data_IF_334264207357
#
_entry.id   IF_334264207357
#
_cell.length_a   1.000
_cell.length_b   1.000
_cell.length_c   1.000
_cell.angle_alpha   90.00
_cell.angle_beta   90.00
_cell.angle_gamma   90.00
#
_symmetry.space_group_name_H-M   'P 1'
#
loop_
_entity.id
_entity.type
_entity.pdbx_description
1 polymer ?
#
# COMPACT_ATOMS: atom_id res chain seq x y z
N UNK A 1 19.25 15.88 -45.87
CA UNK A 1 20.54 15.12 -46.51
C UNK A 1 20.99 15.30 -44.55
N UNK A 2 20.81 13.84 -44.19
CA UNK A 2 21.27 12.57 -44.86
C UNK A 2 22.82 12.22 -43.53
N UNK A 3 22.02 11.33 -42.13
CA UNK A 3 22.96 10.85 -41.94
C UNK A 3 22.26 9.37 -41.15
N UNK A 4 21.46 8.48 -42.09
CA UNK A 4 20.85 7.63 -41.88
C UNK A 4 22.09 5.95 -41.88
N UNK A 5 21.03 5.47 -41.36
CA UNK A 5 21.68 3.93 -41.04
C UNK A 5 22.90 3.15 -40.41
N UNK A 6 22.71 3.03 -39.38
CA UNK A 6 23.77 2.27 -38.58
C UNK A 6 23.16 1.41 -37.18
N UNK A 7 21.85 1.42 -37.16
CA UNK A 7 21.27 0.71 -35.68
C UNK A 7 19.98 -0.22 -36.58
N UNK A 8 19.91 -0.20 -37.67
CA UNK A 8 18.08 -0.87 -38.17
C UNK A 8 18.96 -2.00 -39.06
N UNK A 9 20.27 -2.52 -39.11
CA UNK A 9 20.96 -3.94 -39.85
C UNK A 9 21.14 -4.52 -39.11
N UNK A 10 21.21 -4.79 -37.51
CA UNK A 10 21.21 -5.77 -36.36
C UNK A 10 20.22 -6.34 -36.29
N UNK A 11 18.75 -5.93 -36.45
CA UNK A 11 17.40 -6.91 -35.94
C UNK A 11 17.17 -8.04 -37.38
N UNK A 12 17.69 -7.99 -38.16
CA UNK A 12 16.90 -9.28 -39.06
C UNK A 12 17.79 -10.64 -39.48
N UNK A 13 18.88 -10.67 -38.47
CA UNK A 13 19.69 -12.18 -38.55
C UNK A 13 19.56 -12.36 -36.97
N UNK A 14 18.28 -12.82 -36.34
CA UNK A 14 17.97 -13.25 -35.66
C UNK A 14 16.74 -14.43 -35.95
N UNK A 15 16.87 -16.15 -35.65
CA UNK A 15 16.19 -16.67 -36.34
C UNK A 15 14.50 -16.51 -35.80
N UNK A 16 13.51 -17.05 -36.41
CA UNK A 16 12.21 -16.34 -35.53
C UNK A 16 11.73 -17.71 -34.56
N UNK A 17 11.49 -17.24 -33.62
CA UNK A 17 11.40 -18.07 -32.68
C UNK A 17 11.66 -18.95 -32.11
N UNK A 18 13.18 -18.88 -31.54
CA UNK A 18 13.32 -19.97 -29.88
C UNK A 18 12.23 -20.29 -29.42
N UNK A 19 11.72 -21.04 -29.56
CA UNK A 19 10.77 -22.17 -28.41
C UNK A 19 10.97 -21.88 -27.03
N UNK A 20 10.24 -21.62 -26.01
CA UNK A 20 10.36 -21.18 -25.11
C UNK A 20 11.22 -22.39 -24.23
N UNK A 21 10.96 -23.99 -24.34
CA UNK A 21 11.79 -24.68 -24.35
C UNK A 21 13.30 -24.36 -24.57
N UNK A 22 13.70 -24.32 -25.76
CA UNK A 22 15.47 -23.96 -26.25
C UNK A 22 16.05 -22.63 -25.01
N UNK A 23 14.88 -21.65 -25.04
CA UNK A 23 15.64 -20.75 -23.72
C UNK A 23 15.69 -20.98 -22.46
N UNK A 24 14.66 -22.00 -22.13
CA UNK A 24 15.06 -22.62 -20.60
C UNK A 24 16.01 -23.49 -20.81
N UNK A 25 16.77 -24.35 -21.62
CA UNK A 25 17.72 -25.19 -22.06
C UNK A 25 19.25 -24.71 -22.28
N UNK A 26 18.89 -23.22 -22.59
CA UNK A 26 20.14 -22.88 -22.63
C UNK A 26 20.39 -22.38 -21.50
N UNK A 27 19.46 -21.27 -20.66
CA UNK A 27 19.90 -20.86 -18.99
C UNK A 27 20.08 -21.89 -18.12
N UNK A 28 19.52 -22.92 -18.04
CA UNK A 28 19.97 -24.16 -17.68
C UNK A 28 21.09 -24.68 -17.58
N UNK A 29 22.00 -24.55 -18.61
CA UNK A 29 23.44 -24.91 -19.14
C UNK A 29 24.72 -23.73 -18.38
N UNK A 30 23.83 -22.53 -18.19
CA UNK A 30 24.75 -21.40 -17.45
C UNK A 30 24.59 -21.29 -15.67
N UNK A 31 23.17 -21.26 -15.66
CA UNK A 31 23.49 -21.77 -13.74
C UNK A 31 22.03 -22.24 -13.54
N UNK A 32 21.97 -23.13 -12.64
CA UNK A 32 20.76 -24.04 -12.25
C UNK A 32 19.92 -22.90 -11.30
N UNK A 33 20.25 -22.27 -10.91
CA UNK A 33 19.81 -21.32 -9.66
C UNK A 33 18.88 -19.96 -10.39
N UNK A 34 19.62 -19.58 -11.66
CA UNK A 34 18.71 -18.49 -12.13
C UNK A 34 17.33 -18.84 -13.07
N UNK A 35 17.20 -19.86 -13.65
CA UNK A 35 15.90 -20.60 -13.68
C UNK A 35 14.85 -20.91 -13.01
N UNK A 36 15.68 -21.60 -11.80
CA UNK A 36 14.14 -21.36 -10.74
C UNK A 36 13.90 -19.90 -10.20
N UNK A 37 14.71 -19.00 -10.03
CA UNK A 37 14.34 -17.89 -9.48
C UNK A 37 13.45 -17.07 -10.43
N UNK A 38 13.16 -17.72 -12.35
CA UNK A 38 12.36 -17.34 -12.80
C UNK A 38 10.90 -17.66 -12.72
N UNK A 39 10.76 -18.73 -12.51
CA UNK A 39 9.71 -19.45 -12.16
C UNK A 39 9.16 -19.19 -10.72
N UNK A 40 9.76 -18.66 -9.77
CA UNK A 40 9.44 -18.20 -8.23
C UNK A 40 9.19 -16.81 -8.55
N UNK A 41 9.23 -15.52 -9.84
CA UNK A 41 8.83 -13.98 -9.96
C UNK A 41 8.09 -14.51 -10.88
N UNK A 42 6.49 -14.30 -10.07
CA UNK A 42 5.64 -14.01 -11.01
C UNK A 42 5.65 -12.15 -11.16
N UNK A 43 5.33 -12.25 -12.61
CA UNK A 43 5.43 -10.75 -13.28
C UNK A 43 5.43 -9.47 -12.29
N UNK A 44 6.95 -9.01 -12.34
CA UNK A 44 6.92 -7.69 -12.36
C UNK A 44 8.51 -7.97 -11.49
N UNK A 45 9.51 -7.24 -12.21
CA UNK A 45 10.12 -6.01 -11.89
C UNK A 45 11.98 -6.21 -11.04
N UNK A 46 12.94 -5.54 -12.18
CA UNK A 46 14.05 -5.15 -11.84
C UNK A 46 15.36 -6.59 -12.14
N UNK A 47 15.04 -7.43 -12.87
CA UNK A 47 16.66 -8.39 -13.82
C UNK A 47 17.52 -7.28 -13.04
N UNK A 48 17.66 -6.68 -11.69
CA UNK A 48 19.44 -7.00 -11.64
C UNK A 48 20.29 -8.05 -12.23
N UNK A 49 20.40 -8.46 -13.34
CA UNK A 49 21.37 -9.37 -13.81
C UNK A 49 22.76 -8.65 -13.18
N UNK A 50 23.19 -9.16 -11.90
CA UNK A 50 24.46 -8.64 -11.20
C UNK A 50 26.03 -9.38 -11.64
N UNK A 51 25.63 -9.95 -12.36
CA UNK A 51 26.88 -10.95 -13.59
C UNK A 51 27.00 -10.36 -14.91
N UNK A 52 25.99 -9.75 -15.64
CA UNK A 52 25.61 -9.21 -16.63
C UNK A 52 25.86 -7.99 -17.51
N UNK A 53 26.02 -6.76 -16.12
CA UNK A 53 26.25 -5.53 -16.30
C UNK A 53 25.25 -4.55 -16.90
N UNK A 54 23.99 -5.32 -17.17
CA UNK A 54 23.24 -4.27 -17.66
C UNK A 54 22.55 -3.59 -16.79
N UNK A 55 22.50 -2.35 -16.80
CA UNK A 55 21.37 -1.52 -15.43
C UNK A 55 20.57 -0.44 -16.76
N UNK A 56 19.33 -0.52 -15.86
CA UNK A 56 17.79 0.37 -16.22
C UNK A 56 18.43 2.00 -15.42
N UNK A 57 18.18 2.89 -16.43
CA UNK A 57 18.16 4.32 -15.85
C UNK A 57 16.76 4.78 -16.11
N UNK A 58 15.84 4.66 -15.36
CA UNK A 58 14.52 4.81 -15.35
C UNK A 58 14.12 6.66 -15.82
N UNK A 59 14.87 7.39 -15.32
CA UNK A 59 15.49 9.07 -15.84
C UNK A 59 15.38 9.13 -17.39
N UNK A 60 16.50 8.76 -17.70
CA UNK A 60 16.69 8.57 -19.64
C UNK A 60 16.02 7.68 -20.12
N UNK A 61 15.19 6.40 -19.73
CA UNK A 61 14.35 5.20 -20.08
C UNK A 61 15.53 4.42 -21.16
N UNK A 62 16.60 4.46 -20.48
CA UNK A 62 17.35 3.32 -21.55
C UNK A 62 18.44 2.38 -20.65
N UNK A 63 18.91 1.34 -21.50
CA UNK A 63 19.50 0.55 -21.29
C UNK A 63 20.67 0.88 -21.48
N UNK A 64 21.70 0.77 -19.80
CA UNK A 64 23.23 0.78 -20.22
C UNK A 64 23.84 -0.61 -20.00
N UNK A 65 24.85 -1.04 -20.74
CA UNK A 65 25.21 -2.59 -21.06
C UNK A 65 26.92 -2.19 -20.87
N UNK A 66 27.19 -2.77 -19.01
CA UNK A 66 29.04 -2.36 -19.22
C UNK A 66 29.96 -2.97 -19.30
N UNK A 67 29.26 -4.66 -20.89
CA UNK A 67 30.41 -5.05 -21.52
C UNK A 67 30.01 -5.40 -22.99
N UNK A 68 30.82 -5.60 -23.91
CA UNK A 68 30.01 -5.45 -24.81
C UNK A 68 30.20 -6.80 -25.27
N UNK A 69 29.54 -7.85 -24.95
CA UNK A 69 29.85 -9.41 -24.39
C UNK A 69 28.17 -9.68 -25.45
N UNK A 70 28.15 -10.33 -26.35
CA UNK A 70 27.03 -11.09 -26.61
C UNK A 70 26.10 -11.32 -26.38
N UNK A 71 26.03 -11.79 -25.31
CA UNK A 71 24.97 -12.42 -24.04
C UNK A 71 24.55 -11.37 -22.99
N UNK A 72 25.21 -10.48 -22.54
CA UNK A 72 25.07 -8.82 -22.09
C UNK A 72 23.67 -8.22 -23.30
N UNK A 73 24.16 -8.50 -24.45
CA UNK A 73 22.98 -7.61 -25.14
C UNK A 73 21.93 -8.70 -25.62
N UNK A 74 22.18 -9.74 -25.82
CA UNK A 74 21.22 -10.96 -26.17
C UNK A 74 19.62 -10.32 -24.32
N UNK A 75 20.10 -10.34 -23.19
CA UNK A 75 20.12 -9.98 -21.97
C UNK A 75 18.84 -8.53 -21.62
N UNK A 76 19.83 -7.58 -22.57
CA UNK A 76 19.75 -6.33 -22.56
C UNK A 76 18.05 -6.44 -23.48
N UNK A 77 17.93 -6.98 -24.99
CA UNK A 77 17.07 -7.27 -25.66
C UNK A 77 16.25 -8.05 -25.35
N UNK A 78 16.27 -8.99 -24.40
CA UNK A 78 15.28 -9.37 -24.14
C UNK A 78 14.51 -8.65 -22.96
N UNK A 79 15.12 -8.24 -21.87
CA UNK A 79 14.43 -7.36 -20.93
C UNK A 79 13.66 -5.92 -21.63
N UNK A 80 13.97 -5.29 -22.46
CA UNK A 80 13.33 -4.33 -23.48
C UNK A 80 12.31 -4.81 -23.97
N UNK A 81 12.10 -6.41 -24.66
CA UNK A 81 11.01 -6.53 -24.64
C UNK A 81 9.69 -6.97 -24.24
N UNK A 82 10.29 -7.52 -22.79
CA UNK A 82 9.53 -7.43 -21.72
C UNK A 82 8.40 -6.28 -21.94
N UNK A 83 9.37 -5.45 -20.93
CA UNK A 83 8.84 -3.92 -20.76
C UNK A 83 8.14 -3.39 -22.15
N UNK A 84 8.45 -3.72 -23.13
CA UNK A 84 7.60 -2.56 -24.92
C UNK A 84 6.41 -3.68 -24.92
N UNK A 85 6.34 -5.03 -24.70
CA UNK A 85 5.07 -5.61 -24.72
C UNK A 85 4.39 -5.33 -23.35
N UNK A 86 4.45 -5.02 -21.91
CA UNK A 86 3.84 -4.28 -20.88
C UNK A 86 3.68 -2.75 -21.47
N UNK A 87 3.72 -1.97 -22.19
CA UNK A 87 3.98 -0.41 -22.29
C UNK A 87 2.70 -0.62 -23.52
N UNK A 88 2.60 -1.40 -24.11
CA UNK A 88 1.33 -1.55 -25.50
C UNK A 88 0.45 -2.57 -24.78
N UNK A 89 0.01 -2.55 -23.61
CA UNK A 89 -1.16 -2.99 -23.02
C UNK A 89 -2.23 -2.18 -23.09
N UNK A 90 -3.28 -2.12 -23.24
CA UNK A 90 -4.29 -1.03 -23.23
C UNK A 90 -4.70 -0.89 -21.90
N UNK A 91 -4.99 0.83 -21.06
CA UNK A 91 -5.07 0.77 -20.03
C UNK A 91 -5.92 0.32 -19.48
N UNK A 92 -5.74 -0.62 -18.23
CA UNK A 92 -6.85 -1.92 -17.72
C UNK A 92 -8.25 -0.68 -17.62
N UNK A 93 -9.34 -1.23 -18.00
CA UNK A 93 -10.41 -0.91 -17.33
C UNK A 93 -10.69 -2.01 -16.59
N UNK A 94 -11.02 -1.69 -15.48
CA UNK A 94 -11.07 -2.35 -14.11
C UNK A 94 -11.59 -4.13 -14.60
N UNK A 95 -11.02 -5.34 -14.56
CA UNK A 95 -11.31 -6.44 -15.25
C UNK A 95 -12.79 -6.77 -14.56
N UNK A 96 -14.12 -7.02 -15.19
CA UNK A 96 -15.35 -7.80 -13.84
C UNK A 96 -15.19 -8.95 -13.89
N UNK A 97 -13.94 -9.53 -13.91
CA UNK A 97 -13.65 -10.93 -13.80
C UNK A 97 -13.40 -10.96 -11.91
N UNK A 98 -13.21 -10.34 -11.36
CA UNK A 98 -13.30 -9.74 -9.40
C UNK A 98 -14.63 -10.43 -8.89
N UNK A 99 -15.66 -10.02 -9.31
CA UNK A 99 -16.60 -10.10 -8.71
C UNK A 99 -17.20 -11.60 -7.71
N UNK A 100 -16.54 -12.38 -8.47
CA UNK A 100 -17.08 -13.67 -8.21
C UNK A 100 -15.92 -14.21 -7.43
N UNK A 101 -14.79 -14.53 -7.57
CA UNK A 101 -13.85 -15.01 -6.52
C UNK A 101 -13.20 -14.17 -5.53
N UNK A 102 -13.94 -13.24 -4.86
CA UNK A 102 -13.95 -12.36 -3.44
C UNK A 102 -14.33 -12.78 -2.22
N UNK A 103 -15.48 -13.12 -2.59
CA UNK A 103 -16.21 -13.74 -1.85
C UNK A 103 -15.77 -14.55 -0.68
N UNK A 104 -15.08 -15.47 -1.29
CA UNK A 104 -14.72 -16.59 0.20
C UNK A 104 -13.66 -15.33 0.87
N UNK A 105 -12.30 -15.31 0.26
CA UNK A 105 -11.26 -14.50 0.85
C UNK A 105 -12.02 -13.47 2.28
N UNK A 106 -13.41 -12.74 1.49
CA UNK A 106 -14.06 -11.99 2.35
C UNK A 106 -14.58 -12.45 3.69
N UNK A 107 -15.43 -14.07 3.55
CA UNK A 107 -15.58 -14.31 4.34
C UNK A 107 -14.71 -15.12 5.75
N UNK A 108 -13.36 -15.22 4.69
CA UNK A 108 -12.30 -15.38 5.71
C UNK A 108 -11.72 -14.12 6.84
N UNK A 109 -11.59 -13.44 6.72
CA UNK A 109 -11.34 -11.88 6.96
C UNK A 109 -12.61 -11.54 7.71
N UNK A 110 -13.55 -11.58 7.57
CA UNK A 110 -14.78 -11.20 8.36
C UNK A 110 -14.39 -12.56 9.47
N UNK A 111 -14.36 -13.80 9.45
CA UNK A 111 -14.66 -14.97 10.53
C UNK A 111 -13.75 -14.30 11.51
N UNK A 112 -12.00 -13.75 11.01
CA UNK A 112 -11.09 -13.41 11.71
C UNK A 112 -11.22 -12.16 12.35
N UNK A 113 -12.17 -11.45 12.22
CA UNK A 113 -12.72 -9.69 12.73
C UNK A 113 -13.52 -10.17 14.01
N UNK A 114 -14.69 -11.07 13.93
CA UNK A 114 -15.18 -11.80 14.81
C UNK A 114 -15.03 -12.23 15.85
N UNK A 115 -13.48 -12.81 15.81
CA UNK A 115 -12.57 -13.37 17.12
C UNK A 115 -12.75 -12.27 18.01
N UNK A 116 -13.12 -10.96 17.93
CA UNK A 116 -12.70 -9.76 18.61
C UNK A 116 -14.68 -9.28 19.12
N UNK A 117 -14.71 -8.01 20.02
CA UNK A 117 -16.46 -7.55 19.91
C UNK A 117 -16.43 -6.60 19.47
N UNK A 118 -15.16 -6.04 18.86
CA UNK A 118 -14.96 -4.78 17.70
C UNK A 118 -14.96 -5.37 16.41
N UNK A 119 -14.30 -6.23 15.97
CA UNK A 119 -14.77 -6.85 14.87
C UNK A 119 -16.21 -7.32 14.30
N UNK A 120 -16.55 -7.93 15.21
CA UNK A 120 -18.24 -7.91 15.26
C UNK A 120 -19.02 -7.01 14.92
N UNK A 121 -18.73 -5.81 15.53
CA UNK A 121 -19.22 -4.62 15.23
C UNK A 121 -18.86 -4.19 14.07
N UNK A 122 -17.46 -4.25 13.41
CA UNK A 122 -17.22 -3.65 11.96
C UNK A 122 -17.66 -4.71 10.86
N UNK A 123 -18.21 -5.53 11.38
CA UNK A 123 -18.61 -7.16 10.09
C UNK A 123 -20.01 -6.53 10.30
N UNK A 124 -20.56 -6.65 10.78
CA UNK A 124 -21.99 -5.82 10.95
C UNK A 124 -22.28 -4.79 10.57
N UNK A 125 -21.31 -3.66 10.63
CA UNK A 125 -21.76 -2.06 10.47
C UNK A 125 -21.32 -2.74 8.11
N UNK A 126 -20.65 -3.49 8.16
CA UNK A 126 -20.25 -3.86 6.34
C UNK A 126 -21.61 -4.48 5.71
N UNK A 127 -21.81 -4.98 6.40
CA UNK A 127 -23.64 -6.18 6.43
C UNK A 127 -24.64 -5.28 6.43
N UNK A 128 -24.63 -4.30 7.53
CA UNK A 128 -26.04 -3.39 6.86
C UNK A 128 -25.86 -2.34 6.06
N UNK A 129 -24.42 -2.30 5.57
CA UNK A 129 -24.14 -1.16 4.32
C UNK A 129 -23.73 -2.28 3.00
N UNK A 130 -24.48 -2.88 2.17
CA UNK A 130 -24.50 -3.34 1.08
C UNK A 130 -23.22 -2.62 -0.26
N UNK A 131 -24.14 -1.66 -0.04
CA UNK A 131 -23.30 -0.61 -0.61
C UNK A 131 -21.93 -0.22 -0.87
N UNK A 132 -21.09 -0.54 -0.06
CA UNK A 132 -20.03 -0.90 0.31
C UNK A 132 -19.21 -2.40 -0.12
N UNK A 133 -18.33 -2.03 -1.26
CA UNK A 133 -17.75 -3.03 -2.20
C UNK A 133 -16.46 -3.27 -1.52
N UNK A 134 -16.03 -4.57 -1.46
CA UNK A 134 -14.40 -4.90 -0.83
C UNK A 134 -13.71 -5.67 -2.53
N UNK A 135 -12.68 -5.04 -2.62
CA UNK A 135 -11.53 -5.49 -3.80
C UNK A 135 -10.70 -6.08 -3.17
N UNK A 136 -9.93 -6.47 -3.56
CA UNK A 136 -8.60 -7.22 -3.52
C UNK A 136 -7.89 -6.60 -4.68
N UNK A 137 -6.69 -5.82 -4.44
CA UNK A 137 -5.63 -5.47 -5.25
C UNK A 137 -4.29 -5.45 -4.94
N UNK A 138 -3.15 -6.28 -5.55
CA UNK A 138 -1.88 -6.99 -5.07
C UNK A 138 -0.74 -5.25 -5.45
N UNK A 139 -1.53 -3.94 -6.22
CA UNK A 139 -0.87 -3.61 -6.78
C UNK A 139 -1.32 -2.02 -5.60
N UNK A 140 -2.13 -1.60 -5.38
CA UNK A 140 -2.48 -0.81 -4.09
C UNK A 140 -2.15 -0.94 -2.73
N UNK A 141 -2.27 -0.12 -1.98
CA UNK A 141 -2.39 -0.35 -0.61
C UNK A 141 -4.03 -0.19 -0.08
N UNK A 142 -3.99 -0.48 0.58
CA UNK A 142 -5.33 -0.85 1.50
C UNK A 142 -5.92 0.95 1.49
N UNK A 143 -7.21 0.95 0.88
CA UNK A 143 -8.02 2.24 1.13
C UNK A 143 -9.47 1.97 1.11
N UNK A 144 -9.75 3.35 1.71
CA UNK A 144 -11.28 3.74 1.32
C UNK A 144 -11.18 4.56 0.43
N UNK A 145 -12.66 4.64 -0.72
CA UNK A 145 -12.54 5.46 -1.34
C UNK A 145 -14.19 5.80 -1.20
N UNK A 146 -14.40 6.77 -0.78
CA UNK A 146 -15.54 7.10 -0.32
C UNK A 146 -16.55 7.79 -1.08
N UNK A 147 -16.18 8.12 -2.92
CA UNK A 147 -17.09 8.68 -4.02
C UNK A 147 -17.64 7.04 -4.08
N UNK A 148 -16.82 6.08 -4.28
CA UNK A 148 -17.28 5.03 -4.93
C UNK A 148 -18.03 4.08 -4.13
N UNK A 149 -17.79 4.27 -2.87
CA UNK A 149 -18.09 3.14 -1.75
C UNK A 149 -17.31 1.63 -1.31
N UNK A 150 -16.36 1.71 -2.44
CA UNK A 150 -15.49 0.77 -2.29
C UNK A 150 -14.04 0.78 -1.26
N UNK A 151 -14.30 -0.43 -0.83
CA UNK A 151 -13.02 -0.70 -0.09
C UNK A 151 -11.82 -1.54 -0.93
N UNK A 152 -10.50 -1.24 -0.86
CA UNK A 152 -9.62 -1.59 -1.91
C UNK A 152 -8.75 -2.45 -0.57
N UNK A 153 -8.81 -3.73 -0.26
CA UNK A 153 -7.57 -4.66 0.67
C UNK A 153 -5.85 -4.87 -0.20
N UNK A 154 -4.98 -4.73 0.32
CA UNK A 154 -3.73 -5.40 -0.15
C UNK A 154 -3.40 -6.70 -0.18
N UNK A 155 -4.08 -7.67 -1.60
CA UNK A 155 -3.94 -8.68 -1.75
C UNK A 155 -2.32 -9.63 -1.22
N UNK A 156 -1.66 -9.08 -1.34
CA UNK A 156 -0.24 -9.61 -0.59
C UNK A 156 0.14 -9.62 0.70
N UNK A 157 -0.49 -9.01 1.94
CA UNK A 157 -0.61 -9.32 3.30
C UNK A 157 -0.73 -10.74 3.71
N UNK A 158 -0.67 -10.92 5.05
CA UNK A 158 -1.20 -11.99 5.45
C UNK A 158 -2.75 -11.86 6.15
N UNK A 159 -3.43 -12.95 6.16
CA UNK A 159 -4.41 -12.38 6.14
C UNK A 159 -5.14 -11.90 7.49
N UNK A 160 -4.18 -12.01 9.01
CA UNK A 160 -4.78 -11.13 9.87
C UNK A 160 -4.38 -9.43 9.70
N UNK A 161 -3.25 -9.15 8.81
CA UNK A 161 -2.94 -8.17 8.45
C UNK A 161 -3.98 -7.69 7.14
N UNK A 162 -4.17 -8.41 6.13
CA UNK A 162 -5.77 -7.81 5.59
C UNK A 162 -7.12 -7.56 6.59
N UNK A 163 -6.91 -8.45 7.24
CA UNK A 163 -8.69 -8.55 8.43
C UNK A 163 -8.35 -6.98 9.18
N UNK A 164 -7.31 -6.74 9.62
CA UNK A 164 -6.53 -5.30 10.36
C UNK A 164 -6.91 -4.21 9.63
N UNK A 165 -6.29 -4.49 8.27
CA UNK A 165 -6.89 -3.55 7.10
C UNK A 165 -7.93 -3.10 6.49
N UNK A 166 -8.96 -4.02 6.70
CA UNK A 166 -10.12 -3.91 6.80
C UNK A 166 -11.21 -3.45 7.58
N UNK A 167 -10.94 -3.72 9.04
CA UNK A 167 -11.03 -2.76 10.04
C UNK A 167 -10.97 -1.56 9.74
N UNK A 168 -10.11 -1.32 9.64
CA UNK A 168 -9.27 0.00 9.74
C UNK A 168 -9.64 0.66 8.24
N UNK A 169 -10.11 0.83 7.09
CA UNK A 169 -10.60 1.17 5.78
C UNK A 169 -12.03 1.19 6.38
N UNK A 170 -13.47 -0.21 7.18
CA UNK A 170 -14.27 0.36 7.77
C UNK A 170 -14.67 1.33 8.56
N UNK A 171 -13.30 1.76 9.43
CA UNK A 171 -13.51 3.04 10.61
C UNK A 171 -13.61 4.41 9.27
N UNK A 172 -13.11 4.42 8.42
CA UNK A 172 -12.97 5.28 7.19
C UNK A 172 -14.02 5.35 7.09
N UNK A 173 -14.93 4.62 6.38
CA UNK A 173 -16.45 4.47 5.63
C UNK A 173 -17.24 4.76 6.65
N UNK A 174 -17.09 4.36 7.92
CA UNK A 174 -18.26 4.82 9.03
C UNK A 174 -18.54 5.95 9.86
N UNK A 175 -16.96 6.62 9.48
CA UNK A 175 -17.00 8.31 9.99
C UNK A 175 -17.82 7.99 11.38
N UNK A 176 -16.55 8.52 12.13
CA UNK A 176 -17.10 8.52 13.80
C UNK A 176 -17.86 9.45 13.67
N UNK A 177 -18.66 9.54 15.20
CA UNK A 177 -20.23 10.57 15.27
C UNK A 177 -18.96 11.74 15.29
N UNK A 178 -19.28 12.85 15.11
CA UNK A 178 -18.45 14.00 15.39
C UNK A 178 -17.37 14.32 14.79
N UNK A 179 -16.50 13.41 13.98
CA UNK A 179 -15.61 13.91 13.23
C UNK A 179 -16.03 14.55 11.79
N UNK A 180 -15.36 15.34 11.76
CA UNK A 180 -15.72 16.74 10.59
C UNK A 180 -14.68 16.17 9.52
N UNK A 181 -14.43 15.10 8.46
CA UNK A 181 -13.81 15.09 7.66
C UNK A 181 -13.31 16.45 7.05
N UNK A 182 -11.91 16.23 6.50
CA UNK A 182 -11.36 17.26 6.24
C UNK A 182 -11.32 18.12 4.90
N UNK A 183 -11.84 19.15 4.94
CA UNK A 183 -11.75 19.47 3.71
C UNK A 183 -11.22 20.55 3.27
N UNK A 184 -10.98 19.95 2.05
CA UNK A 184 -9.33 20.51 1.03
C UNK A 184 -9.17 22.36 0.58
N UNK A 185 -10.62 22.25 0.72
CA UNK A 185 -11.60 23.61 0.06
C UNK A 185 -11.59 24.78 0.57
N UNK A 186 -12.37 24.07 1.96
CA UNK A 186 -12.27 24.86 3.38
C UNK A 186 -11.70 25.43 4.04
N UNK A 187 -10.63 24.15 4.57
CA UNK A 187 -9.59 23.99 5.57
C UNK A 187 -8.39 24.58 5.46
N UNK A 188 -7.85 25.48 6.11
CA UNK A 188 -6.66 25.79 5.90
C UNK A 188 -5.60 24.75 5.92
N UNK A 189 -4.21 24.76 5.92
CA UNK A 189 -3.47 23.30 5.87
C UNK A 189 -3.49 22.72 7.29
N UNK A 190 -3.21 23.49 8.36
CA UNK A 190 -3.30 22.96 10.21
C UNK A 190 -4.44 22.33 10.72
N UNK A 191 -5.53 22.97 9.79
CA UNK A 191 -7.01 22.34 10.42
C UNK A 191 -7.44 21.32 9.41
N UNK A 192 -6.61 20.77 8.03
CA UNK A 192 -6.80 20.14 7.08
C UNK A 192 -6.05 18.96 7.19
N UNK A 193 -4.31 19.16 7.75
CA UNK A 193 -3.94 17.93 8.42
C UNK A 193 -4.45 17.58 10.08
N UNK A 194 -4.86 18.18 10.68
CA UNK A 194 -5.33 17.81 11.90
C UNK A 194 -6.75 17.13 12.15
N UNK A 195 -7.70 17.25 11.38
CA UNK A 195 -8.67 16.37 10.91
C UNK A 195 -8.55 15.16 10.28
N UNK A 196 -7.81 15.15 9.17
CA UNK A 196 -7.02 13.67 8.92
C UNK A 196 -6.29 12.83 9.61
N UNK A 197 -5.79 13.45 11.01
CA UNK A 197 -4.66 12.63 11.63
C UNK A 197 -5.56 11.97 12.96
N UNK A 198 -6.54 12.91 12.96
CA UNK A 198 -7.65 12.37 13.83
C UNK A 198 -8.54 11.17 13.60
N UNK A 199 -8.85 11.65 11.87
CA UNK A 199 -9.42 10.43 11.48
C UNK A 199 -8.49 9.12 11.42
N UNK A 200 -7.20 9.05 10.94
CA UNK A 200 -6.79 7.84 11.16
C UNK A 200 -6.24 7.57 11.82
N UNK A 201 -6.34 8.11 13.50
CA UNK A 201 -5.92 8.35 14.67
C UNK A 201 -7.33 7.12 15.53
N UNK A 202 -8.50 7.56 14.74
CA UNK A 202 -9.62 6.92 15.51
C UNK A 202 -9.58 5.42 14.85
N UNK A 203 -9.36 5.30 13.04
CA UNK A 203 -9.31 4.38 12.77
C UNK A 203 -8.41 3.05 13.22
N UNK A 204 -7.07 3.81 13.88
CA UNK A 204 -6.24 2.52 13.97
C UNK A 204 -6.05 2.16 15.55
N UNK A 205 -7.34 3.15 16.44
CA UNK A 205 -7.41 2.88 17.60
C UNK A 205 -8.07 1.25 17.58
N UNK A 206 -8.98 1.25 16.68
CA UNK A 206 -9.79 0.08 16.77
C UNK A 206 -8.67 -1.42 16.33
N UNK A 207 -7.89 -1.02 15.58
CA UNK A 207 -7.07 -1.82 15.34
C UNK A 207 -6.23 -2.70 15.85
N UNK A 208 -5.65 -1.44 16.98
CA UNK A 208 -4.81 -1.81 18.23
C UNK A 208 -5.40 -2.59 19.21
N UNK A 209 -6.93 -2.42 19.20
CA UNK A 209 -7.75 -3.23 20.00
C UNK A 209 -7.99 -4.92 19.37
N UNK A 210 -8.54 -4.82 18.20
CA UNK A 210 -8.65 -6.13 17.52
C UNK A 210 -7.13 -7.08 17.72
N UNK A 211 -6.01 -6.16 17.34
CA UNK A 211 -4.93 -7.12 16.85
C UNK A 211 -4.59 -7.40 18.54
N UNK A 212 -4.50 -6.68 20.00
CA UNK A 212 -4.36 -7.47 20.82
C UNK A 212 -5.24 -8.96 21.42
N UNK A 213 -6.90 -8.43 21.01
CA UNK A 213 -7.44 -9.90 20.73
C UNK A 213 -6.68 -11.26 19.87
N UNK A 214 -6.84 -10.64 18.39
CA UNK A 214 -6.39 -11.70 17.59
C UNK A 214 -4.68 -12.58 18.53
N UNK A 215 -3.35 -11.39 18.81
CA UNK A 215 -2.24 -11.79 19.53
C UNK A 215 -2.66 -12.84 20.88
N UNK A 216 -3.97 -12.88 21.67
CA UNK A 216 -3.70 -13.38 22.76
C UNK A 216 -4.48 -15.05 22.20
N UNK A 217 -5.07 -15.05 21.07
CA UNK A 217 -5.48 -16.29 20.53
C UNK A 217 -3.89 -17.04 19.61
N UNK A 218 -2.91 -16.41 19.45
CA UNK A 218 -2.11 -16.20 18.60
C UNK A 218 -2.59 -16.45 17.72
N UNK A 219 -3.15 -15.77 16.55
CA UNK A 219 -4.04 -15.15 15.49
C UNK A 219 -3.42 -13.71 14.26
N UNK A 220 -2.29 -13.23 15.52
CA UNK A 220 -1.48 -12.04 14.84
C UNK A 220 -0.08 -12.52 15.20
N UNK A 221 0.84 -11.83 14.49
CA UNK A 221 2.65 -11.94 14.73
C UNK A 221 2.77 -10.87 14.33
N UNK A 222 1.77 -9.89 13.93
CA UNK A 222 2.40 -8.05 12.85
C UNK A 222 2.76 -7.53 14.14
N UNK A 223 3.55 -6.92 14.08
CA UNK A 223 4.17 -6.06 15.01
C UNK A 223 3.47 -4.38 15.00
N UNK A 224 2.80 -3.61 15.65
CA UNK A 224 3.03 -1.73 14.94
C UNK A 224 3.67 -1.10 16.39
N UNK A 225 3.41 -0.13 15.63
CA UNK A 225 4.27 1.01 15.97
C UNK A 225 3.49 1.38 17.44
N UNK A 226 4.25 1.59 18.55
CA UNK A 226 3.15 2.03 19.49
C UNK A 226 2.90 1.58 20.70
N UNK A 227 3.03 0.20 20.45
CA UNK A 227 2.58 -1.19 21.34
C UNK A 227 1.98 -1.06 22.58
N UNK A 228 3.53 -0.63 23.18
CA UNK A 228 3.98 -0.84 24.49
C UNK A 228 3.20 0.76 24.87
N UNK A 229 3.20 1.78 24.46
CA UNK A 229 2.77 3.09 24.97
C UNK A 229 0.82 3.13 25.00
N UNK A 230 0.89 2.35 23.77
CA UNK A 230 -0.67 1.87 23.84
C UNK A 230 -1.25 0.96 25.07
N UNK A 231 -0.60 -0.12 25.04
CA UNK A 231 -0.92 -0.61 26.48
C UNK A 231 -0.63 -0.06 27.62
N UNK A 232 0.37 0.88 27.51
CA UNK A 232 0.35 1.52 29.20
C UNK A 232 -0.83 2.53 29.41
N UNK A 233 -1.15 3.37 28.33
CA UNK A 233 -2.36 4.30 28.33
C UNK A 233 -3.67 3.34 28.56
N UNK A 234 -3.97 2.34 28.23
CA UNK A 234 -4.90 1.27 28.17
C UNK A 234 -5.10 1.30 29.41
N UNK A 235 -4.12 0.54 30.24
CA UNK A 235 -3.81 -0.08 31.76
C UNK A 235 -3.93 1.36 33.04
N UNK A 236 -3.68 1.96 32.48
CA UNK A 236 -3.61 3.23 33.20
C UNK A 236 -4.97 4.20 33.52
N UNK A 237 -5.59 4.50 32.20
CA UNK A 237 -6.76 4.75 31.66
C UNK A 237 -8.05 3.71 32.64
N UNK A 238 -7.90 2.22 32.61
CA UNK A 238 -8.48 1.67 33.16
C UNK A 238 -8.66 1.05 34.64
N UNK A 239 -7.03 1.66 35.31
CA UNK A 239 -7.14 1.92 36.77
C UNK A 239 -7.75 3.35 36.96
N UNK A 240 -7.48 4.27 36.67
CA UNK A 240 -7.95 5.63 36.58
C UNK A 240 -9.64 5.49 36.78
N UNK A 241 -10.46 5.02 35.71
CA UNK A 241 -11.77 4.72 35.19
C UNK A 241 -12.39 4.03 36.86
N UNK A 242 -11.26 2.90 37.65
CA UNK A 242 -11.83 1.67 38.52
C UNK A 242 -11.86 2.48 39.66
N UNK A 243 -10.81 3.65 40.11
CA UNK A 243 -10.65 4.56 41.04
C UNK A 243 -11.83 5.49 41.09
N UNK A 244 -12.03 5.53 39.98
CA UNK A 244 -13.20 6.92 39.63
C UNK A 244 -14.69 6.43 39.60
N UNK A 245 -14.89 5.33 39.77
CA UNK A 245 -16.20 4.39 40.02
C UNK A 245 -17.01 5.04 38.84
N UNK A 246 -16.08 4.70 37.35
CA UNK A 246 -17.06 4.83 36.22
C UNK A 246 -17.85 3.65 35.87
N UNK A 247 -19.21 4.55 35.41
CA UNK A 247 -19.71 3.01 34.49
C UNK A 247 -19.12 2.26 33.65
N UNK A 248 -19.33 1.17 33.07
CA UNK A 248 -18.52 0.11 31.67
C UNK A 248 -18.35 0.89 30.66
N UNK A 249 -20.11 1.63 30.61
CA UNK A 249 -19.54 2.82 28.96
C UNK A 249 -18.89 3.94 29.23
N UNK A 250 -18.77 4.37 30.65
CA UNK A 250 -17.74 5.66 30.95
C UNK A 250 -16.58 5.24 30.83
N UNK A 251 -15.99 3.76 31.50
CA UNK A 251 -14.79 3.59 31.34
C UNK A 251 -14.22 2.80 30.20
N UNK A 252 -15.14 2.33 29.36
CA UNK A 252 -14.68 2.06 27.82
C UNK A 252 -14.43 3.59 27.04
N UNK A 253 -15.08 4.10 27.25
CA UNK A 253 -14.91 5.84 26.49
C UNK A 253 -13.41 6.20 26.76
N UNK A 254 -13.77 6.42 28.29
CA UNK A 254 -12.41 6.65 29.02
C UNK A 254 -10.67 6.42 28.36
N UNK A 255 -10.83 4.90 28.33
CA UNK A 255 -10.11 4.22 27.63
C UNK A 255 -9.41 4.73 26.44
N UNK A 256 -10.83 4.43 25.65
CA UNK A 256 -10.70 4.64 24.16
C UNK A 256 -9.59 5.97 24.29
N UNK A 257 -10.27 7.38 25.18
CA UNK A 257 -9.66 8.33 24.85
C UNK A 257 -8.36 8.34 24.95
N UNK A 258 -8.25 8.08 26.10
CA UNK A 258 -6.42 7.96 26.41
C UNK A 258 -5.87 6.74 25.51
N UNK A 259 -6.16 6.09 24.58
CA UNK A 259 -5.58 5.66 23.73
C UNK A 259 -5.48 6.28 22.39
N UNK A 260 -6.59 6.88 22.04
CA UNK A 260 -6.72 8.23 20.75
C UNK A 260 -5.64 8.59 20.78
N UNK A 261 -5.42 9.52 22.28
CA UNK A 261 -4.41 10.26 22.38
C UNK A 261 -2.93 10.21 21.94
N UNK A 262 -2.66 8.70 21.97
CA UNK A 262 -1.25 8.21 22.37
C UNK A 262 -1.14 7.95 20.94
N UNK A 263 -2.13 7.46 20.09
CA UNK A 263 -2.29 7.00 18.42
C UNK A 263 -2.14 8.69 18.08
N UNK A 264 -2.65 9.01 18.27
CA UNK A 264 -2.94 10.74 17.73
C UNK A 264 -1.73 11.37 17.85
N UNK A 265 -1.13 11.56 19.19
CA UNK A 265 0.13 12.02 19.00
C UNK A 265 1.72 11.24 18.56
N UNK A 266 1.78 9.85 18.89
CA UNK A 266 2.10 9.10 17.24
C UNK A 266 1.91 9.78 15.75
N UNK A 267 0.92 10.37 15.29
CA UNK A 267 0.50 10.13 14.55
C UNK A 267 1.45 11.97 13.99
N UNK A 268 1.09 12.93 15.15
CA UNK A 268 1.78 14.15 15.15
C UNK A 268 3.69 14.23 15.48
N UNK A 269 4.38 13.78 15.49
CA UNK A 269 5.40 12.81 15.93
C UNK A 269 6.09 12.29 14.80
N UNK A 270 5.63 11.43 13.70
CA UNK A 270 5.75 11.40 12.65
C UNK A 270 6.12 9.67 12.95
N UNK A 271 5.56 8.86 13.67
CA UNK A 271 5.70 7.73 13.80
C UNK A 271 5.04 6.56 13.16
N UNK A 272 4.05 7.28 12.64
CA UNK A 272 3.24 6.35 11.40
C UNK A 272 3.52 6.75 10.09
N UNK A 273 4.04 5.77 9.05
CA UNK A 273 4.59 6.05 7.40
C UNK A 273 3.33 5.34 6.80
N UNK A 274 3.10 6.52 5.67
CA UNK A 274 2.90 5.68 4.06
C UNK A 274 3.56 4.63 3.46
N UNK A 275 3.13 4.30 2.88
CA UNK A 275 3.88 2.54 2.28
C UNK A 275 4.09 3.71 0.72
N UNK A 276 3.53 5.08 0.17
CA UNK A 276 4.14 5.45 -1.07
C UNK A 276 3.59 6.35 -1.13
N UNK A 277 4.14 7.26 -2.15
CA UNK A 277 3.40 8.65 -2.99
C UNK A 277 3.42 8.30 -4.24
N UNK A 278 2.10 9.01 -4.70
CA UNK A 278 2.29 8.89 -6.63
C UNK A 278 3.34 9.91 -7.20
N UNK A 279 3.86 9.31 -7.88
CA UNK A 279 4.81 10.44 -8.57
C UNK A 279 4.02 11.73 -8.95
N UNK A 280 3.23 11.85 -9.19
CA UNK A 280 2.25 13.15 -9.55
C UNK A 280 2.53 14.13 -8.09
N UNK A 281 2.15 13.36 -7.04
CA UNK A 281 2.47 14.20 -5.57
C UNK A 281 3.49 14.45 -5.71
N UNK A 282 4.55 13.38 -5.68
CA UNK A 282 5.90 13.84 -5.58
C UNK A 282 6.61 14.94 -6.30
N UNK A 283 5.72 15.00 -7.50
CA UNK A 283 6.43 16.34 -8.26
C UNK A 283 6.04 17.98 -7.58
N UNK A 284 4.68 17.84 -6.75
CA UNK A 284 4.52 18.72 -6.51
C UNK A 284 4.13 19.44 -5.30
N UNK A 285 4.69 18.86 -4.46
CA UNK A 285 4.75 18.39 -3.02
C UNK A 285 6.00 17.99 -2.40
N UNK A 286 6.63 18.41 -1.27
CA UNK A 286 8.16 18.19 -0.65
C UNK A 286 7.66 17.11 0.40
N UNK A 287 8.29 16.02 0.39
CA UNK A 287 7.48 15.20 1.61
C UNK A 287 9.20 15.02 2.24
N UNK A 288 9.46 15.31 3.73
CA UNK A 288 10.51 14.85 4.11
C UNK A 288 10.48 13.07 4.37
N UNK A 289 11.42 12.90 4.45
CA UNK A 289 11.53 11.13 4.51
C UNK A 289 12.15 10.90 5.62
N UNK A 290 12.45 10.14 6.49
CA UNK A 290 13.32 9.22 7.44
C UNK A 290 14.45 9.10 6.75
N UNK A 291 15.18 8.40 7.60
CA UNK A 291 16.52 7.28 7.37
C UNK A 291 16.78 6.38 5.91
N UNK A 292 15.13 5.80 6.25
CA UNK A 292 14.66 4.73 5.39
C UNK A 292 13.98 5.02 4.16
N UNK A 293 13.68 6.44 4.13
CA UNK A 293 12.90 6.42 2.82
C UNK A 293 11.82 6.85 3.12
N UNK A 294 10.80 6.50 4.32
CA UNK A 294 9.81 6.98 4.58
C UNK A 294 8.54 8.00 4.57
N UNK A 295 7.64 8.32 3.97
CA UNK A 295 6.70 9.34 4.14
C UNK A 295 6.40 9.00 5.95
N UNK A 296 6.14 10.22 6.94
CA UNK A 296 5.23 10.31 7.76
C UNK A 296 3.72 10.67 7.54
N UNK A 297 2.80 9.92 7.96
CA UNK A 297 1.56 10.84 7.50
C UNK A 297 1.12 12.48 7.97
N UNK A 298 2.31 12.58 8.76
CA UNK A 298 2.14 13.95 8.89
C UNK A 298 2.35 14.37 7.68
N UNK A 299 3.46 14.63 7.00
CA UNK A 299 4.08 15.08 5.60
C UNK A 299 3.41 14.77 4.63
N UNK A 300 2.76 13.55 4.62
CA UNK A 300 2.06 13.47 3.58
C UNK A 300 0.46 14.28 3.46
N UNK A 301 0.16 14.36 4.49
CA UNK A 301 -0.94 15.38 4.14
C UNK A 301 -0.57 16.40 4.10
N UNK A 302 0.33 17.05 4.76
CA UNK A 302 0.77 18.64 4.52
C UNK A 302 1.11 18.62 3.02
N UNK A 303 2.06 17.70 2.23
CA UNK A 303 1.67 17.45 0.95
C UNK A 303 0.88 17.37 0.11
N UNK A 304 -0.10 16.59 0.28
CA UNK A 304 -1.49 16.82 -0.16
C UNK A 304 -1.95 18.47 -0.56
N UNK A 305 -2.29 18.69 0.63
CA UNK A 305 -2.94 20.22 0.79
C UNK A 305 -2.19 20.67 0.33
N UNK A 306 -0.97 21.37 0.17
CA UNK A 306 -0.01 22.03 -1.13
C UNK A 306 -0.36 21.62 -2.32
N UNK A 307 0.01 20.59 -2.50
CA UNK A 307 -1.00 20.30 -4.05
C UNK A 307 -2.09 20.14 -4.22
N UNK A 308 -3.06 20.38 -4.27
CA UNK A 308 -4.05 20.75 -3.85
C UNK A 308 -4.72 22.24 -4.50
N UNK A 309 -3.98 22.54 -3.25
CA UNK A 309 -3.88 24.50 -3.35
C UNK A 309 -2.65 25.53 -4.31
N UNK A 310 -1.82 24.38 -4.78
CA UNK A 310 -1.09 24.95 -5.34
C UNK A 310 -1.75 25.64 -6.84
N UNK A 311 -1.48 26.57 -7.38
CA UNK A 311 -1.66 26.81 -8.82
C UNK A 311 -1.55 26.86 -9.89
N UNK A 312 -3.01 26.31 -10.64
CA UNK A 312 -2.85 25.33 -11.62
C UNK A 312 -1.72 25.26 -12.72
N UNK A 313 -1.51 26.73 -12.71
CA UNK A 313 -0.31 27.32 -13.91
C UNK A 313 1.04 26.16 -13.68
N UNK A 314 1.59 25.55 -12.78
CA UNK A 314 2.37 25.10 -12.09
C UNK A 314 2.20 23.52 -12.73
N UNK A 315 1.20 22.88 -13.23
CA UNK A 315 0.55 21.73 -13.58
C UNK A 315 1.11 21.27 -15.15
N UNK A 316 1.22 22.73 -15.98
CA UNK A 316 1.44 22.49 -17.57
C UNK A 316 2.40 22.88 -18.18
N UNK A 317 3.75 23.55 -17.26
CA UNK A 317 4.85 24.08 -17.68
C UNK A 317 5.88 22.71 -17.08
#
# INVERSE_FOLDING_TARGET
MLADSAVVGALEELPPAMAPQKLKEAMAKVSPDAARQLEAMGNVGIVACEGFGVRWDAQERNFYVGRDEPEAKAAALLAMRVLLASAQAPKPVAPAYLQGANEPKLGELKALLCRSQKGVEAVKFLEDHPEIKVQFDSRRASSWYGESNLIILHSRKSDSDMALDLLHEIGHARGYPGMIRADIWNDGQDVYVERYLSEEAHATVDRYEVRADLLRQNLSSTAFPLEHAVAQARQKAGEEALRSGLSEEETARHVYDAVFRVVHQGFKDGKFFVGGVSPELERVAFFRRDNLGRISYLDYYRGCWQAYRAPKTSREA
#
